data_IF_942961126015
#
_entry.id   IF_942961126015
#
_cell.length_a   1.000
_cell.length_b   1.000
_cell.length_c   1.000
_cell.angle_alpha   90.00
_cell.angle_beta   90.00
_cell.angle_gamma   90.00
#
_symmetry.space_group_name_H-M   'P 1'
#
loop_
_entity.id
_entity.type
_entity.pdbx_description
1 polymer ?
#
# COMPACT_ATOMS: atom_id res chain seq x y z
N UNK A 1 11.33 26.25 -5.85
CA UNK A 1 12.20 26.40 -5.17
C UNK A 1 12.71 27.63 -5.63
N UNK A 2 12.59 28.61 -4.44
CA UNK A 2 13.55 30.11 -4.32
C UNK A 2 14.69 29.95 -4.06
N UNK A 3 15.45 29.00 -3.16
CA UNK A 3 16.46 29.16 -2.50
C UNK A 3 17.77 28.48 -4.10
N UNK A 4 17.56 28.39 -4.96
CA UNK A 4 18.05 27.44 -5.86
C UNK A 4 17.90 29.09 -7.04
N UNK A 5 19.15 29.56 -7.22
CA UNK A 5 19.31 30.28 -8.11
C UNK A 5 20.42 30.05 -8.90
N UNK A 6 20.62 30.94 -9.76
CA UNK A 6 21.69 31.05 -11.31
C UNK A 6 22.88 31.49 -10.27
N UNK A 7 23.47 32.07 -8.81
CA UNK A 7 24.10 32.08 -8.12
C UNK A 7 24.46 30.67 -7.04
N UNK A 8 23.82 30.13 -6.94
CA UNK A 8 23.97 28.42 -6.04
C UNK A 8 22.72 28.31 -5.23
N UNK A 9 22.74 27.55 -3.96
CA UNK A 9 22.10 26.91 -3.67
C UNK A 9 22.05 28.11 -2.06
N UNK A 10 20.78 28.70 -1.83
CA UNK A 10 20.95 29.89 -0.65
C UNK A 10 20.52 28.74 0.53
N UNK A 11 21.60 28.33 1.64
CA UNK A 11 21.56 27.35 2.80
C UNK A 11 20.02 27.85 3.46
N UNK A 12 19.73 28.75 3.49
CA UNK A 12 18.96 29.72 4.36
C UNK A 12 16.98 29.95 3.90
N UNK A 13 17.51 29.21 2.58
CA UNK A 13 16.19 29.61 2.08
C UNK A 13 15.23 28.44 2.35
N UNK A 14 13.77 28.60 2.05
CA UNK A 14 12.67 27.49 2.77
C UNK A 14 12.69 26.24 1.66
N UNK A 15 12.90 24.73 2.57
CA UNK A 15 13.22 24.19 1.86
C UNK A 15 11.30 23.45 1.33
N UNK A 16 11.43 24.26 -0.21
CA UNK A 16 10.16 23.74 -0.39
C UNK A 16 9.56 22.18 -1.25
N UNK A 17 10.65 21.18 -1.46
CA UNK A 17 10.91 20.40 -1.88
C UNK A 17 10.75 19.03 -1.42
N UNK A 18 11.01 18.69 -0.11
CA UNK A 18 10.78 17.81 0.93
C UNK A 18 9.91 16.73 0.74
N UNK A 19 9.07 16.71 0.13
CA UNK A 19 7.96 16.02 0.47
C UNK A 19 7.97 15.16 -0.75
N UNK A 20 9.00 15.81 -2.33
CA UNK A 20 9.30 15.04 -3.11
C UNK A 20 10.55 14.09 -3.05
N UNK A 21 11.77 14.71 -1.92
CA UNK A 21 13.19 14.07 -1.61
C UNK A 21 12.76 12.90 -0.59
N UNK A 22 11.21 13.03 -0.06
CA UNK A 22 10.53 11.83 0.92
C UNK A 22 9.92 10.82 0.06
N UNK A 23 9.48 11.17 -0.86
CA UNK A 23 8.49 10.52 -1.82
C UNK A 23 9.67 9.67 -2.57
N UNK A 24 10.96 10.05 -2.76
CA UNK A 24 11.60 9.50 -3.91
C UNK A 24 12.31 8.05 -2.96
N UNK A 25 12.55 8.35 -1.35
CA UNK A 25 13.08 7.49 -0.85
C UNK A 25 12.23 6.19 -0.61
N UNK A 26 10.90 6.21 -0.97
CA UNK A 26 9.95 4.93 -0.88
C UNK A 26 10.22 4.59 -2.42
N UNK A 27 10.40 5.26 -3.22
CA UNK A 27 10.20 4.68 -5.06
C UNK A 27 11.45 3.99 -4.98
N UNK A 28 12.57 4.40 -4.05
CA UNK A 28 13.74 3.58 -4.34
C UNK A 28 13.23 1.80 -4.18
N UNK A 29 12.99 2.44 -2.64
CA UNK A 29 12.44 0.66 -2.03
C UNK A 29 11.54 -0.16 -3.14
N UNK A 30 10.45 0.71 -3.31
CA UNK A 30 9.83 0.27 -4.47
C UNK A 30 10.35 -0.29 -5.71
N UNK A 31 11.49 0.59 -6.44
CA UNK A 31 11.84 -0.03 -7.81
C UNK A 31 12.66 -1.15 -7.37
N UNK A 32 13.27 -1.47 -6.14
CA UNK A 32 14.56 -2.28 -5.47
C UNK A 32 13.50 -3.93 -5.38
N UNK A 33 11.90 -3.70 -5.49
CA UNK A 33 10.71 -5.03 -5.05
C UNK A 33 11.13 -5.29 -6.70
N UNK A 34 10.21 -4.45 -7.64
CA UNK A 34 10.12 -4.37 -8.58
C UNK A 34 10.99 -4.95 -9.65
N UNK A 35 12.52 -4.88 -9.85
CA UNK A 35 13.71 -5.68 -9.98
C UNK A 35 14.23 -6.92 -9.53
N UNK A 36 13.56 -6.99 -8.15
CA UNK A 36 14.38 -8.64 -7.96
C UNK A 36 13.23 -9.46 -7.72
N UNK A 37 11.59 -8.98 -7.49
CA UNK A 37 10.67 -9.97 -8.29
C UNK A 37 9.67 -10.11 -9.49
N UNK A 38 10.01 -8.79 -10.21
CA UNK A 38 9.10 -8.99 -11.18
C UNK A 38 10.13 -8.79 -12.21
N UNK A 39 11.24 -8.51 -12.64
CA UNK A 39 11.73 -7.89 -13.83
C UNK A 39 13.64 -9.34 -14.15
N UNK A 40 12.59 -10.66 -14.15
CA UNK A 40 13.80 -11.39 -14.60
C UNK A 40 15.25 -11.19 -13.78
N UNK A 41 15.49 -10.72 -12.78
CA UNK A 41 16.68 -10.25 -11.86
C UNK A 41 17.05 -12.33 -11.49
N UNK A 42 18.36 -12.07 -11.27
CA UNK A 42 19.07 -13.33 -10.27
C UNK A 42 18.18 -13.88 -9.25
N UNK A 43 17.49 -14.99 -9.44
CA UNK A 43 16.80 -15.06 -8.54
C UNK A 43 17.80 -15.62 -7.26
N UNK A 44 17.34 -15.15 -5.98
CA UNK A 44 17.88 -15.07 -5.14
C UNK A 44 17.50 -16.15 -4.70
N UNK A 45 18.47 -17.25 -4.26
CA UNK A 45 18.14 -18.87 -3.66
C UNK A 45 17.68 -18.65 -2.17
N UNK A 46 16.64 -19.13 -1.79
CA UNK A 46 16.41 -18.97 -0.34
C UNK A 46 17.97 -20.01 0.50
N UNK A 47 17.87 -19.28 1.70
CA UNK A 47 17.21 -18.44 2.71
C UNK A 47 18.25 -16.60 2.10
N UNK A 48 18.76 -16.00 1.31
CA UNK A 48 19.43 -15.30 1.01
C UNK A 48 17.92 -14.02 0.48
N UNK A 49 16.94 -14.73 -0.17
CA UNK A 49 15.71 -14.21 -0.46
C UNK A 49 14.89 -13.56 0.88
N UNK A 50 14.43 -14.66 1.86
CA UNK A 50 14.20 -14.13 3.01
C UNK A 50 14.71 -13.15 3.96
N UNK A 51 16.29 -12.95 3.82
CA UNK A 51 17.16 -12.02 4.77
C UNK A 51 16.93 -10.62 3.97
N UNK A 52 17.20 -11.08 2.40
CA UNK A 52 16.50 -9.35 1.19
C UNK A 52 15.30 -8.82 1.90
N UNK A 53 14.23 -9.53 1.64
CA UNK A 53 13.04 -9.31 2.09
C UNK A 53 12.75 -8.65 3.39
N UNK A 54 13.63 -9.46 4.48
CA UNK A 54 13.66 -8.54 6.19
C UNK A 54 14.01 -7.48 5.93
N UNK A 55 15.18 -6.87 5.22
CA UNK A 55 16.05 -6.11 5.11
C UNK A 55 15.64 -4.89 4.28
N UNK A 56 14.38 -5.40 3.44
CA UNK A 56 13.82 -4.46 2.61
C UNK A 56 12.60 -3.48 3.53
N UNK A 57 11.86 -4.60 3.71
CA UNK A 57 10.97 -4.23 4.94
C UNK A 57 11.11 -3.02 6.34
N UNK A 58 12.71 -3.13 6.92
CA UNK A 58 12.97 -2.95 7.88
C UNK A 58 13.44 -1.17 7.47
N UNK A 59 13.67 -1.20 5.76
CA UNK A 59 13.92 0.12 5.37
C UNK A 59 12.92 0.93 4.91
N UNK A 60 11.95 -0.06 4.87
CA UNK A 60 10.95 0.88 4.92
C UNK A 60 10.22 1.21 5.71
N UNK A 61 9.84 0.36 6.90
CA UNK A 61 9.97 0.97 8.42
C UNK A 61 10.30 1.64 9.07
N UNK A 62 11.85 2.35 8.96
CA UNK A 62 12.67 2.86 9.15
C UNK A 62 12.41 4.02 8.14
N UNK A 63 12.47 4.62 6.86
CA UNK A 63 11.71 5.21 6.11
C UNK A 63 10.51 6.10 6.35
N UNK A 64 9.65 5.41 7.20
CA UNK A 64 8.07 5.66 7.55
C UNK A 64 8.47 6.61 8.89
N UNK A 65 8.98 5.78 9.89
CA UNK A 65 9.52 6.58 11.16
C UNK A 65 10.14 7.61 11.13
N UNK A 66 10.94 7.72 10.15
CA UNK A 66 11.80 9.20 9.63
C UNK A 66 11.14 10.42 9.19
N UNK A 67 9.51 9.54 8.54
CA UNK A 67 8.71 10.95 7.80
C UNK A 67 7.97 11.17 9.23
N UNK A 68 7.59 10.41 10.02
CA UNK A 68 6.92 10.66 11.17
C UNK A 68 7.28 11.63 12.51
N UNK A 69 8.75 11.55 12.66
CA UNK A 69 9.64 12.24 13.29
C UNK A 69 9.67 13.35 12.47
N UNK A 70 10.19 13.37 11.35
CA UNK A 70 10.44 14.58 10.83
C UNK A 70 8.93 16.06 10.42
N UNK A 71 7.73 15.35 10.81
CA UNK A 71 7.31 15.77 11.02
C UNK A 71 6.32 16.48 12.07
N UNK A 72 6.56 15.61 13.05
CA UNK A 72 6.74 16.00 14.51
C UNK A 72 7.44 17.10 14.90
N UNK A 73 8.50 17.16 14.35
CA UNK A 73 9.97 18.30 14.95
C UNK A 73 9.20 19.49 13.80
N UNK A 74 8.19 19.53 13.52
CA UNK A 74 7.87 20.68 12.24
C UNK A 74 7.21 21.56 13.06
N UNK A 75 7.32 22.92 13.08
CA UNK A 75 7.25 23.80 13.68
C UNK A 75 6.50 25.31 12.91
N UNK A 76 6.66 25.22 11.67
CA UNK A 76 6.53 25.71 10.62
C UNK A 76 4.51 25.55 10.59
N UNK A 77 3.61 26.41 10.69
CA UNK A 77 2.56 25.75 10.41
C UNK A 77 1.59 26.48 9.29
N UNK A 78 2.66 27.03 8.25
CA UNK A 78 2.01 27.08 7.18
C UNK A 78 2.76 25.61 6.07
N UNK A 79 3.96 24.32 6.73
CA UNK A 79 4.01 23.51 6.02
C UNK A 79 2.89 21.91 6.92
N UNK A 80 2.38 22.82 7.73
CA UNK A 80 1.45 21.42 8.27
C UNK A 80 0.57 20.62 7.05
N UNK A 81 -0.37 21.41 6.42
CA UNK A 81 -1.25 20.19 5.57
C UNK A 81 -0.20 19.36 4.28
N UNK A 82 1.22 20.03 4.06
CA UNK A 82 2.01 19.19 3.25
C UNK A 82 2.33 17.78 4.17
N UNK A 83 2.87 18.51 5.66
CA UNK A 83 3.33 17.25 6.54
C UNK A 83 2.27 16.38 6.88
N UNK A 84 0.78 16.81 6.90
CA UNK A 84 -0.30 15.75 7.38
C UNK A 84 -0.48 15.05 5.86
N UNK A 85 -0.32 15.67 5.02
CA UNK A 85 -0.23 14.52 4.07
C UNK A 85 0.97 13.36 3.67
N UNK A 86 2.23 13.78 3.75
CA UNK A 86 3.12 13.17 3.53
C UNK A 86 3.31 11.88 4.64
N UNK A 87 2.76 12.27 6.11
CA UNK A 87 2.43 11.24 7.24
C UNK A 87 1.66 10.12 6.67
N UNK A 88 0.32 10.60 5.97
CA UNK A 88 -0.70 9.47 5.76
C UNK A 88 -0.21 8.66 4.53
N UNK A 89 0.37 9.46 3.65
CA UNK A 89 1.16 8.53 2.96
C UNK A 89 2.31 7.78 3.14
N UNK A 90 3.04 7.83 3.86
CA UNK A 90 4.37 7.50 4.61
C UNK A 90 3.36 5.98 5.28
N UNK A 91 2.58 6.30 6.04
CA UNK A 91 1.29 4.62 6.49
C UNK A 91 0.98 3.86 5.44
N UNK A 92 0.28 4.47 4.53
CA UNK A 92 0.30 4.02 3.08
C UNK A 92 0.91 3.47 2.05
N UNK A 93 2.35 3.88 2.41
CA UNK A 93 3.35 3.45 1.20
C UNK A 93 3.95 2.24 2.36
N UNK A 94 4.17 2.43 3.08
CA UNK A 94 4.51 0.93 3.89
C UNK A 94 3.85 -0.31 4.51
N UNK A 95 2.14 0.17 4.04
CA UNK A 95 1.60 -1.02 3.67
C UNK A 95 1.89 -1.76 2.21
N UNK A 96 1.64 -0.74 0.97
CA UNK A 96 2.26 -1.18 -0.14
C UNK A 96 3.20 -1.73 -0.25
N UNK A 97 4.16 -1.50 0.11
CA UNK A 97 6.04 -2.35 -0.05
C UNK A 97 5.30 -3.63 0.69
N UNK A 98 4.51 -4.06 1.80
CA UNK A 98 4.38 -5.29 2.20
C UNK A 98 3.24 -6.06 0.73
N UNK A 99 2.32 -4.97 0.45
CA UNK A 99 1.22 -6.17 0.09
C UNK A 99 2.28 -6.54 -1.56
N UNK A 100 3.08 -5.36 -2.20
CA UNK A 100 4.46 -5.50 -3.55
C UNK A 100 4.89 -6.74 -3.29
N UNK A 101 5.26 -6.80 -2.01
CA UNK A 101 6.71 -8.12 -1.37
C UNK A 101 6.03 -9.21 -1.46
N UNK A 102 5.21 -9.43 -0.75
CA UNK A 102 4.40 -10.52 -0.77
C UNK A 102 3.27 -11.45 -1.47
N UNK A 103 2.60 -10.30 -2.49
CA UNK A 103 1.75 -11.03 -3.13
C UNK A 103 2.22 -11.75 -4.19
N UNK A 104 1.73 -12.54 -4.29
CA UNK A 104 2.01 -13.70 -5.64
C UNK A 104 3.08 -13.41 -7.05
N UNK A 105 4.16 -13.60 -7.01
CA UNK A 105 4.86 -12.78 -8.19
C UNK A 105 6.14 -14.06 -8.58
N UNK A 106 6.82 -13.91 -9.87
CA UNK A 106 7.26 -14.32 -10.56
C UNK A 106 8.61 -14.97 -10.03
N UNK A 107 9.37 -14.29 -8.93
CA UNK A 107 10.22 -14.24 -8.15
C UNK A 107 10.28 -15.15 -6.86
N UNK A 108 8.84 -15.22 -6.23
CA UNK A 108 8.42 -15.89 -4.72
C UNK A 108 7.79 -16.89 -5.32
N UNK A 109 8.41 -18.42 -5.65
CA UNK A 109 8.05 -19.39 -5.94
C UNK A 109 7.32 -20.07 -5.20
N UNK A 110 7.95 -20.38 -4.06
CA UNK A 110 7.41 -20.78 -2.96
C UNK A 110 6.48 -19.82 -1.90
N UNK A 111 5.27 -20.29 -2.45
CA UNK A 111 4.22 -18.70 -0.95
C UNK A 111 4.32 -20.14 0.16
N UNK A 112 4.71 -18.72 1.06
CA UNK A 112 4.25 -19.56 2.49
C UNK A 112 3.32 -18.28 2.95
N UNK A 113 2.56 -19.03 3.52
CA UNK A 113 0.91 -18.78 4.32
C UNK A 113 0.93 -17.73 4.62
N UNK A 114 2.24 -17.55 5.92
CA UNK A 114 2.43 -15.87 6.91
C UNK A 114 2.79 -15.00 5.99
N UNK A 115 3.37 -14.66 4.76
CA UNK A 115 3.59 -14.10 4.26
C UNK A 115 2.58 -13.47 3.52
N UNK A 116 1.10 -13.96 2.63
CA UNK A 116 0.20 -13.47 2.01
C UNK A 116 -0.83 -13.66 3.06
N UNK A 117 -0.72 -13.84 4.38
CA UNK A 117 -1.41 -13.22 5.76
C UNK A 117 -0.95 -12.42 5.43
N UNK A 118 0.10 -11.65 6.07
CA UNK A 118 0.96 -10.33 5.86
C UNK A 118 0.36 -9.39 4.74
N UNK A 119 0.46 -9.99 4.08
CA UNK A 119 -0.15 -8.89 2.78
C UNK A 119 -1.60 -8.76 2.72
N UNK A 120 -2.64 -9.78 3.09
CA UNK A 120 -4.21 -9.52 3.51
C UNK A 120 -3.95 -8.22 4.45
N UNK A 121 -3.61 -8.46 5.70
CA UNK A 121 -4.28 -7.29 6.38
C UNK A 121 -3.70 -5.92 5.69
N UNK A 122 -2.14 -6.17 5.23
CA UNK A 122 -1.75 -4.55 4.13
C UNK A 122 -2.78 -4.55 3.35
N UNK A 123 -3.18 -5.54 2.76
CA UNK A 123 -4.05 -5.01 1.47
C UNK A 123 -5.49 -3.74 1.91
N UNK A 124 -5.93 -4.06 3.04
CA UNK A 124 -7.00 -3.33 3.63
C UNK A 124 -6.71 -2.30 4.03
N UNK A 125 -5.09 -1.66 4.67
CA UNK A 125 -4.75 -0.62 5.31
C UNK A 125 -4.79 0.25 4.20
N UNK A 126 -3.95 -0.46 2.89
CA UNK A 126 -3.62 0.71 1.74
C UNK A 126 -4.96 1.38 1.37
N UNK A 127 -6.01 0.38 1.02
CA UNK A 127 -7.32 0.90 0.51
C UNK A 127 -8.08 1.78 1.58
N UNK A 128 -7.87 1.81 2.92
CA UNK A 128 -8.26 2.37 3.96
C UNK A 128 -7.46 3.91 4.09
N UNK A 129 -6.54 3.81 4.11
CA UNK A 129 -5.47 4.71 3.55
C UNK A 129 -5.74 5.80 2.75
N UNK A 130 -5.55 5.04 2.07
CA UNK A 130 -6.19 6.05 0.36
C UNK A 130 -7.94 6.39 0.35
N UNK A 131 -8.92 5.88 0.91
CA UNK A 131 -10.11 6.13 1.11
C UNK A 131 -10.29 7.44 1.99
N UNK A 132 -9.36 7.54 3.35
CA UNK A 132 -8.89 8.47 4.18
C UNK A 132 -8.34 9.79 3.45
N UNK A 133 -6.95 9.16 2.12
CA UNK A 133 -6.96 10.69 1.84
C UNK A 133 -7.67 11.21 0.54
N UNK A 134 -8.48 10.24 0.19
CA UNK A 134 -9.45 10.89 -0.98
C UNK A 134 -10.45 11.59 -0.15
N UNK A 135 -10.75 11.68 1.02
CA UNK A 135 -11.60 12.52 2.05
C UNK A 135 -11.34 13.31 2.66
N UNK A 136 -10.06 13.70 3.24
CA UNK A 136 -9.54 14.67 2.98
C UNK A 136 -9.84 16.35 2.47
N UNK A 137 -9.69 17.38 3.08
CA UNK A 137 -10.06 18.43 2.23
C UNK A 137 -9.06 19.28 1.82
N UNK A 138 -7.63 18.80 1.80
CA UNK A 138 -6.88 19.10 1.12
C UNK A 138 -6.91 18.00 -0.30
N UNK A 139 -7.45 16.98 -0.08
CA UNK A 139 -7.31 15.91 -0.87
C UNK A 139 -7.38 16.11 -2.40
N UNK A 140 -7.20 17.05 -3.19
CA UNK A 140 -6.93 16.77 -4.82
C UNK A 140 -5.63 15.88 -4.80
N UNK A 141 -6.25 14.49 -5.27
CA UNK A 141 -5.47 13.70 -5.09
C UNK A 141 -4.78 13.75 -6.64
N UNK A 142 -3.79 14.45 -7.05
CA UNK A 142 -2.94 14.84 -7.69
C UNK A 142 -2.76 13.76 -9.01
N UNK A 143 -2.93 12.47 -8.76
CA UNK A 143 -2.43 11.29 -9.51
C UNK A 143 -3.72 10.04 -9.19
N UNK A 144 -5.42 10.48 -9.62
CA UNK A 144 -6.03 9.29 -9.30
C UNK A 144 -5.71 7.87 -9.44
N UNK A 145 -5.20 7.43 -10.47
CA UNK A 145 -4.39 6.41 -10.98
C UNK A 145 -3.23 5.74 -10.21
N UNK A 146 -3.19 6.61 -9.49
CA UNK A 146 -1.74 5.53 -8.29
C UNK A 146 -2.90 4.93 -7.53
N UNK A 147 -3.70 5.94 -6.24
CA UNK A 147 -4.30 5.02 -5.53
C UNK A 147 -5.06 3.96 -5.92
N UNK A 148 -5.38 4.46 -7.35
CA UNK A 148 -6.34 2.90 -7.46
C UNK A 148 -6.18 1.65 -8.25
N UNK A 149 -4.60 2.07 -8.54
CA UNK A 149 -3.70 1.22 -9.17
C UNK A 149 -3.07 0.00 -7.86
N UNK A 150 -3.21 0.85 -7.00
CA UNK A 150 -2.44 -0.04 -5.29
C UNK A 150 -3.79 -0.51 -4.72
N UNK A 151 -4.75 0.52 -4.87
CA UNK A 151 -5.98 -0.37 -3.86
C UNK A 151 -6.46 -1.96 -4.71
N UNK A 152 -6.33 -1.74 -6.24
CA UNK A 152 -6.57 -2.74 -6.78
C UNK A 152 -5.96 -3.75 -6.58
N UNK A 153 -4.75 -3.91 -7.18
CA UNK A 153 -3.64 -4.75 -6.91
C UNK A 153 -3.81 -5.26 -5.36
N UNK A 154 -4.01 -4.59 -4.34
CA UNK A 154 -4.26 -4.95 -2.76
C UNK A 154 -6.13 -5.68 -2.69
N UNK A 155 -6.73 -5.12 -3.69
CA UNK A 155 -8.12 -6.43 -3.26
C UNK A 155 -7.53 -7.70 -4.06
N UNK A 156 -6.85 -7.73 -5.23
CA UNK A 156 -6.88 -8.92 -5.97
C UNK A 156 -5.76 -10.12 -4.58
N UNK A 157 -4.84 -8.91 -3.96
CA UNK A 157 -4.36 -9.98 -2.85
C UNK A 157 -4.89 -10.09 -2.03
N UNK A 158 -6.06 -9.50 -1.87
CA UNK A 158 -6.61 -9.78 -0.30
C UNK A 158 -7.77 -11.05 -1.07
N UNK A 159 -7.98 -11.09 -2.03
CA UNK A 159 -9.36 -12.22 -2.78
C UNK A 159 -8.47 -13.46 -2.52
N UNK A 160 -6.81 -13.22 -3.07
CA UNK A 160 -6.23 -14.76 -3.09
C UNK A 160 -6.07 -15.02 -2.09
N UNK A 161 -5.77 -14.56 -0.51
CA UNK A 161 -5.48 -14.51 0.37
C UNK A 161 -6.44 -15.36 1.53
N UNK A 162 -7.87 -14.81 0.86
CA UNK A 162 -8.97 -15.22 1.17
C UNK A 162 -9.23 -17.16 0.79
N UNK A 163 -8.73 -16.84 -0.55
CA UNK A 163 -9.19 -18.26 -0.98
C UNK A 163 -7.87 -19.63 -0.34
N UNK A 164 -6.70 -18.86 -0.51
CA UNK A 164 -5.41 -19.92 0.16
C UNK A 164 -5.16 -20.29 1.16
N UNK A 165 -5.22 -18.74 2.50
CA UNK A 165 -5.61 -19.14 3.29
C UNK A 165 -6.36 -19.29 4.86
N UNK A 166 -7.48 -19.72 3.89
CA UNK A 166 -9.15 -20.48 4.53
C UNK A 166 -9.05 -20.67 6.01
N UNK A 167 -7.77 -21.43 6.36
CA UNK A 167 -7.92 -21.82 8.02
C UNK A 167 -6.93 -20.73 8.69
N UNK A 168 -6.00 -20.21 8.45
CA UNK A 168 -5.69 -18.65 9.04
C UNK A 168 -6.12 -17.80 9.05
N UNK A 169 -7.49 -17.12 8.18
CA UNK A 169 -7.95 -16.59 8.48
C UNK A 169 -9.26 -16.65 9.48
N UNK A 170 -9.25 -18.09 9.03
CA UNK A 170 -10.84 -18.06 9.78
C UNK A 170 -10.57 -18.41 11.85
N UNK A 171 -9.03 -18.42 11.94
CA UNK A 171 -8.74 -18.30 12.97
C UNK A 171 -8.47 -17.23 13.52
N UNK A 172 -7.87 -16.44 13.02
CA UNK A 172 -7.59 -14.90 13.17
C UNK A 172 -8.93 -13.52 13.18
N UNK A 173 -9.55 -14.26 12.11
CA UNK A 173 -10.54 -13.01 11.71
C UNK A 173 -12.18 -13.92 11.62
N UNK A 174 -13.13 -12.70 12.49
CA UNK A 174 -14.61 -13.34 12.54
C UNK A 174 -15.22 -12.75 10.76
N UNK A 175 -16.20 -13.27 10.44
CA UNK A 175 -16.88 -13.09 9.58
C UNK A 175 -17.04 -12.07 8.56
N UNK A 176 -17.52 -11.53 10.08
CA UNK A 176 -18.01 -9.98 10.02
C UNK A 176 -16.83 -8.91 9.63
N UNK A 177 -15.44 -8.88 10.28
CA UNK A 177 -14.13 -8.46 9.70
C UNK A 177 -14.10 -8.53 8.01
N UNK A 178 -14.33 -9.99 8.15
CA UNK A 178 -13.58 -9.87 6.47
C UNK A 178 -14.54 -9.37 5.77
N UNK A 179 -15.61 -9.36 6.11
CA UNK A 179 -17.19 -8.52 5.21
C UNK A 179 -17.13 -7.35 5.31
N UNK A 180 -16.19 -6.56 6.73
CA UNK A 180 -15.91 -5.62 6.30
C UNK A 180 -14.72 -4.86 5.81
N UNK A 181 -13.46 -5.39 6.01
CA UNK A 181 -12.40 -5.77 4.89
C UNK A 181 -13.13 -5.78 2.86
N UNK A 182 -13.53 -6.20 2.64
CA UNK A 182 -14.16 -5.50 1.45
C UNK A 182 -14.81 -4.51 1.66
N UNK A 183 -15.58 -4.03 2.59
CA UNK A 183 -16.45 -2.45 2.10
C UNK A 183 -14.94 -1.63 1.88
N UNK A 184 -14.15 -2.10 2.62
CA UNK A 184 -12.63 -0.95 2.18
C UNK A 184 -12.36 -0.76 0.76
N UNK A 185 -12.37 -1.55 -0.23
CA UNK A 185 -12.09 -1.39 -1.60
C UNK A 185 -13.50 -0.60 -2.17
N UNK A 186 -14.73 -1.64 -1.68
CA UNK A 186 -16.08 -0.53 -2.15
C UNK A 186 -16.48 0.97 -1.90
N UNK A 187 -15.83 1.56 -0.89
CA UNK A 187 -15.32 2.69 -0.26
C UNK A 187 -15.26 3.19 -0.99
N UNK A 188 -13.81 2.90 -1.30
CA UNK A 188 -12.81 3.82 -2.06
C UNK A 188 -12.75 3.99 -2.84
N UNK A 189 -12.97 2.96 -4.50
CA UNK A 189 -13.37 3.28 -5.56
C UNK A 189 -14.52 3.67 -5.80
N UNK A 190 -15.68 3.33 -4.64
CA UNK A 190 -16.44 4.64 -4.96
C UNK A 190 -16.36 6.18 -4.86
N UNK A 191 -15.78 6.17 -3.92
CA UNK A 191 -15.63 7.95 -3.64
C UNK A 191 -14.34 8.10 -4.99
N UNK A 192 -13.69 7.38 -5.98
CA UNK A 192 -12.45 7.47 -6.29
C UNK A 192 -13.88 7.86 -7.91
N UNK A 193 -14.26 6.84 -7.81
CA UNK A 193 -15.36 7.38 -9.27
C UNK A 193 -16.08 8.66 -9.59
N UNK A 194 -16.56 9.17 -8.33
CA UNK A 194 -17.06 10.58 -8.62
C UNK A 194 -16.21 11.75 -9.23
N UNK A 195 -14.75 11.11 -9.06
CA UNK A 195 -14.12 12.15 -10.22
C UNK A 195 -13.21 11.46 -10.63
N UNK A 196 -13.10 10.23 -10.90
CA UNK A 196 -12.95 9.44 -12.04
C UNK A 196 -13.68 7.94 -12.68
N UNK A 197 -14.62 8.21 -13.63
CA UNK A 197 -15.40 7.05 -13.39
C UNK A 197 -14.99 5.88 -13.98
N UNK A 198 -13.77 5.78 -14.38
CA UNK A 198 -13.41 4.38 -14.73
C UNK A 198 -13.30 3.58 -13.65
N UNK A 199 -12.62 4.35 -12.16
CA UNK A 199 -12.52 3.80 -10.95
C UNK A 199 -13.57 2.41 -10.68
N UNK A 200 -14.77 2.92 -11.25
CA UNK A 200 -15.93 1.88 -11.27
C UNK A 200 -16.51 0.59 -11.67
N UNK A 201 -15.08 0.54 -12.55
CA UNK A 201 -14.91 -1.01 -13.59
C UNK A 201 -14.10 -1.48 -12.36
N UNK A 202 -13.08 -1.66 -12.02
CA UNK A 202 -12.55 -1.94 -10.65
C UNK A 202 -13.25 -2.47 -9.44
N UNK A 203 -14.17 -1.49 -9.05
CA UNK A 203 -15.08 -2.18 -8.17
C UNK A 203 -16.03 -3.35 -8.50
N UNK A 204 -16.73 -3.26 -10.16
CA UNK A 204 -17.02 -4.01 -10.54
C UNK A 204 -16.39 -5.67 -10.71
N UNK A 205 -15.40 -5.28 -10.92
CA UNK A 205 -14.18 -6.19 -11.14
C UNK A 205 -14.13 -7.45 -10.14
N UNK A 206 -14.29 -6.38 -8.79
CA UNK A 206 -13.49 -7.12 -7.35
C UNK A 206 -15.10 -7.40 -6.54
N UNK A 207 -16.19 -7.02 -7.28
CA UNK A 207 -17.13 -7.84 -6.78
C UNK A 207 -17.28 -9.06 -7.43
N UNK A 208 -17.51 -8.68 -8.62
CA UNK A 208 -17.61 -10.32 -9.30
C UNK A 208 -16.54 -11.14 -8.99
N UNK A 209 -14.80 -10.91 -8.91
CA UNK A 209 -14.21 -12.00 -7.91
C UNK A 209 -14.07 -12.20 -6.70
N UNK A 210 -15.16 -11.35 -6.12
CA UNK A 210 -15.70 -11.59 -4.78
C UNK A 210 -16.32 -12.87 -4.63
N UNK A 211 -17.77 -12.61 -5.03
CA UNK A 211 -18.51 -13.82 -4.81
C UNK A 211 -18.41 -15.04 -4.92
N UNK A 212 -17.84 -15.61 -5.81
CA UNK A 212 -17.39 -17.25 -6.04
C UNK A 212 -16.44 -17.47 -4.41
N UNK A 213 -15.39 -16.76 -4.59
CA UNK A 213 -14.24 -16.87 -3.14
C UNK A 213 -15.05 -16.75 -2.12
N UNK A 214 -16.05 -16.03 -1.56
CA UNK A 214 -16.69 -15.85 -0.29
C UNK A 214 -17.29 -16.99 -0.34
N UNK A 215 -18.64 -17.34 -1.33
CA UNK A 215 -18.63 -18.71 -1.43
C UNK A 215 -18.36 -20.21 -0.70
N UNK A 216 -17.14 -19.91 -1.52
CA UNK A 216 -16.11 -21.12 -1.01
C UNK A 216 -15.57 -21.10 0.07
N UNK A 217 -15.54 -19.70 0.83
CA UNK A 217 -15.52 -19.55 2.01
C UNK A 217 -16.16 -19.64 3.32
N UNK A 218 -17.52 -19.78 3.16
CA UNK A 218 -18.48 -20.04 3.50
C UNK A 218 -18.63 -21.36 3.86
N UNK A 219 -18.70 -22.11 2.33
CA UNK A 219 -18.11 -23.32 2.42
C UNK A 219 -17.73 -24.19 3.36
N UNK A 220 -16.27 -23.71 3.27
CA UNK A 220 -15.18 -23.96 4.28
C UNK A 220 -15.30 -24.19 6.29
N UNK A 221 -16.49 -22.90 6.16
CA UNK A 221 -16.61 -22.40 7.16
C UNK A 221 -17.91 -23.22 8.19
N UNK A 222 -18.87 -24.05 7.03
CA UNK A 222 -19.72 -24.36 7.85
C UNK A 222 -19.12 -26.43 8.04
N UNK A 223 -18.10 -26.80 7.32
CA UNK A 223 -17.56 -27.72 6.99
C UNK A 223 -16.50 -27.92 8.76
N UNK A 224 -15.80 -26.48 9.22
CA UNK A 224 -15.10 -27.00 10.30
C UNK A 224 -15.88 -27.19 12.23
#
# INVERSE_FOLDING_TARGET
DQAITHAGIESTGVETRFVSRLTWGFRIIEASILEMLYQNAPCLSDPALDCWMDDVELKILRWKEEVHQSASCNEDLALKPQWDEIELYADIAYEWILVLMYRPCPGLKARKREHLMKAFDAAVKVATGYFTQANRGYGFLKYVFHPCHHSFASAMVFLQALKDCKEEISDSYTLTEVREYLSCFSRFFSAIAERWPAAAHCLDDIERLWTPIYDEYMAFLQQK
#
